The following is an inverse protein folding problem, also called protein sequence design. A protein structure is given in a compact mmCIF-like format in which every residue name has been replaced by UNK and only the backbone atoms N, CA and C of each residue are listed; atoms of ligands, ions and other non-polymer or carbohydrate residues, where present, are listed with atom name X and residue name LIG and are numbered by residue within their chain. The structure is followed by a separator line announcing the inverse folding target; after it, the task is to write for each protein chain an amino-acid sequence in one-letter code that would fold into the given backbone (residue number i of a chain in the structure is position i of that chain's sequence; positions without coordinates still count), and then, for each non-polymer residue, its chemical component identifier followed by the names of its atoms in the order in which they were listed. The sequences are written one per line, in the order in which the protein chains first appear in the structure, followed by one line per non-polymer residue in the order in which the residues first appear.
data_IF_185708616901
#
_entry.id   IF_185708616901
#
_cell.length_a   1.000
_cell.length_b   1.000
_cell.length_c   1.000
_cell.angle_alpha   90.00
_cell.angle_beta   90.00
_cell.angle_gamma   90.00
#
_symmetry.space_group_name_H-M   'P 1'
#
loop_
_entity.id
_entity.type
_entity.pdbx_description
1 polymer ?
#
# COMPACT_ATOMS: atom_id res chain seq x y z
N UNK A 1 7.28 12.54 15.25
CA UNK A 1 5.58 12.12 15.51
C UNK A 1 5.38 11.82 13.77
N UNK A 2 5.46 10.32 13.31
CA UNK A 2 4.99 10.01 12.37
C UNK A 2 3.05 10.01 11.99
N UNK A 3 2.67 11.31 11.57
CA UNK A 3 1.27 10.87 11.10
C UNK A 3 0.75 9.43 10.80
N UNK A 4 0.44 8.56 11.07
CA UNK A 4 0.33 7.36 10.60
C UNK A 4 -1.08 7.52 9.31
N UNK A 5 -0.94 7.92 7.96
CA UNK A 5 -1.70 8.19 7.12
C UNK A 5 -2.22 6.48 6.40
N UNK A 6 -3.78 6.14 6.41
CA UNK A 6 -3.97 4.60 6.09
C UNK A 6 -3.75 4.38 4.66
N UNK A 7 -2.65 5.00 3.86
CA UNK A 7 -1.96 4.58 2.51
C UNK A 7 -1.71 3.04 2.71
N UNK A 8 -0.68 2.13 3.62
CA UNK A 8 -0.49 1.29 3.74
C UNK A 8 -1.43 0.44 3.56
N UNK A 9 -2.99 0.77 3.80
CA UNK A 9 -4.11 -0.59 4.09
C UNK A 9 -4.75 -0.03 2.58
N UNK A 10 -4.39 0.10 1.26
CA UNK A 10 -4.66 0.76 0.19
C UNK A 10 -3.65 -0.12 -0.79
N UNK A 11 -3.04 0.29 -0.29
CA UNK A 11 -1.61 -0.48 -1.32
C UNK A 11 -0.61 -1.70 -0.27
N UNK A 12 -1.14 -2.71 -0.33
CA UNK A 12 -0.25 -3.74 0.23
C UNK A 12 0.60 -3.93 0.05
N UNK A 13 1.59 -5.10 1.12
CA UNK A 13 3.05 -5.01 0.92
C UNK A 13 3.85 -4.09 0.37
N UNK A 14 3.52 -2.25 0.99
CA UNK A 14 4.11 -1.64 0.11
C UNK A 14 4.66 -0.45 1.31
N UNK A 15 6.01 -0.70 1.14
CA UNK A 15 7.03 0.44 2.02
C UNK A 15 7.28 1.53 1.44
N UNK A 16 7.54 2.51 2.48
CA UNK A 16 7.17 3.89 2.09
C UNK A 16 8.47 4.45 2.76
N UNK A 17 9.68 4.57 2.16
CA UNK A 17 10.68 5.17 3.10
C UNK A 17 10.97 6.85 2.84
N UNK A 18 11.32 7.76 2.93
CA UNK A 18 11.85 8.77 2.93
C UNK A 18 13.32 9.13 3.21
N UNK A 19 14.09 9.84 2.32
CA UNK A 19 15.45 9.82 2.59
C UNK A 19 15.70 11.43 2.15
N UNK A 20 15.72 12.31 3.42
CA UNK A 20 15.86 13.67 2.76
C UNK A 20 17.41 13.68 2.38
N UNK A 21 17.92 14.86 1.85
CA UNK A 21 18.70 15.22 0.90
C UNK A 21 19.29 16.31 1.90
N UNK A 22 17.75 17.56 2.32
CA UNK A 22 18.44 18.94 2.81
C UNK A 22 17.47 19.98 2.34
N UNK A 23 17.12 20.64 2.91
CA UNK A 23 16.41 22.05 2.22
C UNK A 23 14.68 21.70 1.84
N UNK A 24 14.47 20.73 2.48
CA UNK A 24 13.07 20.36 1.77
C UNK A 24 12.60 19.20 0.62
N UNK A 25 14.02 19.34 0.50
CA UNK A 25 14.49 17.90 -0.64
C UNK A 25 14.30 16.80 -0.29
N UNK A 26 14.18 15.66 -1.30
CA UNK A 26 14.78 14.14 -1.28
C UNK A 26 14.15 13.30 -1.94
N UNK A 27 14.26 12.20 -1.43
CA UNK A 27 13.81 10.94 -2.39
C UNK A 27 12.69 10.51 -1.63
N UNK A 28 11.45 9.77 -2.07
CA UNK A 28 10.44 8.64 -1.29
C UNK A 28 10.84 7.38 -2.32
N UNK A 29 11.50 6.68 -1.53
CA UNK A 29 11.44 5.13 -2.18
C UNK A 29 10.09 4.74 -1.70
N UNK A 30 9.44 3.80 -2.54
CA UNK A 30 8.20 2.83 -2.48
C UNK A 30 9.48 1.10 -2.89
N UNK A 31 8.85 0.44 -1.83
CA UNK A 31 9.54 -1.11 -1.89
C UNK A 31 8.09 -2.11 -1.89
N UNK A 32 7.99 -3.22 -2.73
CA UNK A 32 7.07 -3.89 -2.74
C UNK A 32 7.65 -5.50 -2.72
N UNK A 33 7.70 -6.06 -2.02
CA UNK A 33 7.92 -7.79 -2.27
C UNK A 33 6.59 -8.67 -3.83
N UNK A 34 7.03 -9.00 -4.12
CA UNK A 34 6.14 -10.32 -4.63
C UNK A 34 6.12 -11.68 -4.21
N UNK A 35 4.35 -12.30 -4.23
CA UNK A 35 4.54 -13.64 -3.71
C UNK A 35 5.65 -14.67 -4.70
N UNK A 36 6.02 -14.18 -5.75
CA UNK A 36 7.46 -15.10 -6.57
C UNK A 36 8.33 -14.46 -6.52
N UNK A 37 9.41 -14.75 -7.73
CA UNK A 37 10.88 -13.63 -7.57
C UNK A 37 10.62 -12.35 -8.13
N UNK A 38 10.93 -12.00 -7.35
CA UNK A 38 11.24 -9.95 -8.23
C UNK A 38 10.96 -9.35 -6.80
N UNK A 39 10.70 -7.98 -7.30
CA UNK A 39 11.00 -6.55 -6.35
C UNK A 39 10.42 -5.74 -6.85
N UNK A 40 8.89 -4.76 -6.66
CA UNK A 40 9.04 -3.94 -7.69
C UNK A 40 9.45 -2.67 -6.48
N UNK A 41 10.04 -1.91 -7.05
CA UNK A 41 10.31 -0.54 -6.75
C UNK A 41 9.98 0.50 -7.57
N UNK A 42 10.00 1.80 -6.83
CA UNK A 42 9.46 3.10 -7.01
C UNK A 42 10.19 4.37 -6.52
N UNK A 43 11.32 5.48 -7.07
CA UNK A 43 11.70 6.86 -6.62
C UNK A 43 11.33 7.70 -7.07
N UNK A 44 10.80 8.74 -5.89
CA UNK A 44 10.71 9.98 -6.06
C UNK A 44 11.02 11.19 -6.05
N UNK A 45 11.79 11.68 -6.72
CA UNK A 45 12.79 12.63 -6.18
C UNK A 45 12.23 14.05 -5.82
N UNK A 46 12.38 14.60 -5.19
CA UNK A 46 11.13 16.10 -4.50
C UNK A 46 12.13 17.10 -4.14
N UNK A 47 12.05 18.38 -5.00
CA UNK A 47 12.92 19.69 -4.12
C UNK A 47 11.71 20.56 -4.63
N UNK A 48 11.51 21.76 -3.54
CA UNK A 48 10.87 22.65 -3.65
C UNK A 48 10.92 23.50 -4.99
N UNK A 49 9.23 23.59 -5.47
CA UNK A 49 9.61 24.43 -6.61
C UNK A 49 9.78 23.51 -8.00
N UNK A 50 9.94 22.35 -7.55
CA UNK A 50 9.89 20.88 -8.93
C UNK A 50 9.08 20.22 -9.01
N UNK A 51 8.79 19.56 -10.29
CA UNK A 51 7.76 18.57 -10.51
C UNK A 51 9.01 17.39 -9.97
N UNK A 52 8.02 16.18 -9.03
CA UNK A 52 8.78 15.18 -9.07
C UNK A 52 9.49 14.28 -10.06
N UNK A 53 10.74 14.19 -10.07
CA UNK A 53 11.17 12.90 -11.12
C UNK A 53 10.78 11.29 -10.83
N UNK A 54 9.91 10.66 -11.17
CA UNK A 54 9.78 9.47 -10.90
C UNK A 54 10.97 8.31 -11.64
N UNK A 55 10.99 7.19 -10.68
CA UNK A 55 11.64 6.38 -11.73
C UNK A 55 11.03 4.97 -10.66
N UNK A 56 10.93 3.77 -11.71
CA UNK A 56 10.62 2.71 -10.98
C UNK A 56 11.19 1.54 -11.88
N UNK A 57 10.61 0.34 -11.25
CA UNK A 57 11.24 -0.75 -11.88
C UNK A 57 10.03 -1.91 -11.11
N UNK A 58 9.93 -3.24 -11.72
CA UNK A 58 8.95 -4.34 -11.82
C UNK A 58 8.02 -4.41 -12.02
N UNK A 59 7.09 -5.77 -11.56
CA UNK A 59 5.67 -5.74 -11.86
C UNK A 59 4.55 -4.65 -12.06
N UNK A 60 4.85 -4.39 -10.37
CA UNK A 60 3.60 -3.82 -9.97
C UNK A 60 4.20 -1.80 -10.24
N UNK A 61 2.92 -1.04 -10.79
CA UNK A 61 3.10 0.37 -10.76
C UNK A 61 2.66 1.21 -9.42
N UNK A 62 3.62 0.97 -8.35
CA UNK A 62 3.64 1.42 -7.13
C UNK A 62 3.39 2.61 -6.88
N UNK A 63 3.74 3.83 -7.96
CA UNK A 63 4.11 5.20 -7.66
C UNK A 63 2.41 5.27 -8.23
N UNK A 64 1.80 4.55 -9.32
CA UNK A 64 0.59 5.19 -9.69
C UNK A 64 -0.46 4.30 -8.39
N UNK A 65 -0.63 3.25 -7.86
CA UNK A 65 -1.10 2.37 -6.70
C UNK A 65 -0.69 3.53 -5.63
N UNK A 66 0.36 4.05 -4.56
CA UNK A 66 0.13 4.60 -4.09
C UNK A 66 -0.44 6.06 -4.21
N UNK A 67 -0.46 6.43 -5.52
CA UNK A 67 -0.84 7.66 -5.91
C UNK A 67 -2.44 7.58 -5.96
N UNK A 68 -3.20 6.54 -6.35
CA UNK A 68 -4.03 6.43 -6.14
C UNK A 68 -4.79 5.98 -4.81
N UNK A 69 -4.38 5.45 -3.83
CA UNK A 69 -4.55 5.93 -2.67
C UNK A 69 -4.13 6.80 -1.91
N UNK A 70 -3.65 7.65 -2.35
CA UNK A 70 -3.28 9.08 -2.14
C UNK A 70 -4.97 9.90 -1.84
N UNK A 71 -4.94 10.16 -3.39
CA UNK A 71 -6.47 10.59 -4.11
C UNK A 71 -7.80 10.24 -3.15
N UNK A 72 -7.65 9.46 -3.33
CA UNK A 72 -9.02 8.67 -2.21
C UNK A 72 -8.77 9.08 -0.54
N UNK A 73 -7.76 8.98 -0.01
CA UNK A 73 -7.92 9.13 0.87
C UNK A 73 -7.96 10.59 1.38
N UNK A 74 -7.32 11.63 0.65
CA UNK A 74 -7.70 13.00 0.46
C UNK A 74 -9.36 12.99 0.17
N UNK A 75 -9.60 12.88 -0.88
CA UNK A 75 -11.10 12.81 -1.45
C UNK A 75 -12.19 12.13 -0.28
N UNK A 76 -11.57 11.56 0.75
CA UNK A 76 -12.41 11.04 1.51
C UNK A 76 -12.33 12.29 2.90
N UNK A 77 -11.62 13.33 3.20
CA UNK A 77 -11.33 14.52 3.79
C UNK A 77 -10.22 14.18 4.98
N UNK A 78 -9.19 13.29 4.17
CA UNK A 78 -7.76 12.69 5.52
C UNK A 78 -8.26 12.45 6.46
N UNK A 79 -9.48 10.90 6.39
CA UNK A 79 -9.24 10.21 7.57
C UNK A 79 -8.33 9.59 8.60
N UNK A 80 -7.97 10.11 9.70
CA UNK A 80 -7.16 9.52 10.45
C UNK A 80 -7.51 8.35 11.01
N UNK A 81 -6.57 7.68 11.61
CA UNK A 81 -6.50 6.31 11.94
C UNK A 81 -7.75 6.00 12.80
N UNK A 82 -8.50 6.56 13.85
CA UNK A 82 -9.74 6.31 14.33
C UNK A 82 -10.53 6.15 12.99
N UNK A 83 -10.75 6.23 12.15
CA UNK A 83 -11.67 6.06 10.79
C UNK A 83 -11.67 4.87 10.56
N UNK A 84 -10.67 4.13 10.92
CA UNK A 84 -10.21 2.96 10.44
C UNK A 84 -10.43 1.99 11.40
N UNK A 85 -10.85 0.45 11.16
CA UNK A 85 -10.42 -1.08 12.00
C UNK A 85 -10.45 -2.33 11.26
N UNK A 86 -9.89 -2.98 12.20
CA UNK A 86 -9.35 -4.10 11.61
C UNK A 86 -10.36 -5.14 12.21
N UNK A 87 -11.15 -6.11 11.87
CA UNK A 87 -11.82 -7.13 12.02
C UNK A 87 -11.43 -8.44 11.99
N UNK A 88 -11.30 -9.53 12.37
CA UNK A 88 -10.64 -10.62 12.28
C UNK A 88 -11.57 -11.71 12.48
N UNK A 89 -12.46 -12.45 11.63
CA UNK A 89 -13.01 -13.94 11.97
C UNK A 89 -12.18 -15.35 11.84
N UNK A 90 -12.33 -15.90 12.85
CA UNK A 90 -11.45 -17.07 13.23
C UNK A 90 -12.30 -18.23 12.96
N UNK A 91 -11.83 -19.46 12.12
CA UNK A 91 -12.88 -20.34 11.36
C UNK A 91 -11.85 -21.37 11.80
N UNK A 92 -12.53 -22.55 12.64
CA UNK A 92 -11.57 -23.37 13.06
C UNK A 92 -12.60 -24.98 12.66
N UNK A 93 -11.66 -25.38 12.10
CA UNK A 93 -11.94 -27.08 11.94
C UNK A 93 -11.39 -27.83 13.17
N UNK A 94 -11.58 -29.35 12.93
CA UNK A 94 -10.85 -30.10 13.55
C UNK A 94 -9.23 -29.95 13.42
N UNK A 95 -8.74 -29.30 12.48
CA UNK A 95 -6.95 -30.25 12.23
C UNK A 95 -6.81 -28.32 12.08
N UNK A 96 -7.55 -27.69 11.56
CA UNK A 96 -7.12 -26.16 10.93
C UNK A 96 -7.99 -25.05 12.23
N UNK A 97 -7.29 -23.69 11.96
CA UNK A 97 -7.75 -22.72 12.03
C UNK A 97 -7.27 -21.77 10.58
N UNK A 98 -8.92 -20.94 10.27
CA UNK A 98 -8.34 -20.11 8.95
C UNK A 98 -8.75 -18.97 9.61
N UNK A 99 -7.94 -17.93 9.44
CA UNK A 99 -8.11 -16.07 10.13
C UNK A 99 -8.42 -15.43 9.10
N UNK A 100 -9.50 -15.06 8.76
CA UNK A 100 -9.75 -13.87 7.26
C UNK A 100 -9.83 -12.43 8.42
N UNK A 101 -8.55 -11.42 7.93
CA UNK A 101 -8.78 -10.32 8.04
C UNK A 101 -9.57 -8.97 7.33
N UNK A 102 -10.48 -8.40 8.16
CA UNK A 102 -11.17 -7.41 6.55
C UNK A 102 -11.19 -5.80 7.59
N UNK A 103 -9.91 -5.17 6.88
CA UNK A 103 -10.27 -3.69 7.12
C UNK A 103 -11.07 -3.12 6.60
N UNK A 104 -11.48 -2.04 7.39
CA UNK A 104 -13.06 -1.19 7.17
C UNK A 104 -12.47 0.11 7.46
N UNK A 105 -13.80 1.21 6.88
CA UNK A 105 -13.85 2.54 7.08
C UNK A 105 -14.87 3.01 7.34
N UNK A 106 -14.74 3.84 8.12
CA UNK A 106 -16.06 4.47 9.33
C UNK A 106 -16.87 3.19 9.82
N UNK A 107 -17.53 2.13 8.89
CA UNK A 107 -18.21 0.82 9.25
C UNK A 107 -17.70 -0.05 8.72
N UNK A 108 -18.24 -1.05 9.32
CA UNK A 108 -17.59 -2.88 8.73
C UNK A 108 -18.21 -3.10 7.49
N UNK A 109 -19.35 -2.42 6.78
CA UNK A 109 -19.95 -2.68 6.00
C UNK A 109 -19.41 -1.54 4.64
N UNK A 110 -18.25 -1.11 4.96
CA UNK A 110 -17.55 -0.55 4.11
C UNK A 110 -16.31 -0.74 4.12
N UNK A 111 -16.21 -2.30 3.73
CA UNK A 111 -14.74 -2.81 3.77
C UNK A 111 -13.74 -2.11 2.45
N UNK A 112 -12.27 -1.80 3.37
CA UNK A 112 -11.40 -1.36 2.35
C UNK A 112 -11.20 -2.95 1.30
N UNK A 113 -11.64 -2.51 0.09
CA UNK A 113 -11.16 -3.75 -0.81
C UNK A 113 -9.79 -3.74 -0.74
N UNK A 114 -9.03 -5.18 -0.83
CA UNK A 114 -7.42 -5.30 -0.90
C UNK A 114 -7.34 -5.29 -2.51
N UNK A 115 -6.55 -3.87 -3.08
CA UNK A 115 -6.50 -4.21 -4.43
C UNK A 115 -6.37 -5.44 -4.71
N UNK A 116 -7.49 -5.96 -5.66
CA UNK A 116 -7.44 -7.40 -6.02
C UNK A 116 -6.12 -7.89 -6.94
N UNK A 117 -5.38 -8.34 -6.55
CA UNK A 117 -4.42 -8.89 -7.25
C UNK A 117 -5.20 -10.27 -7.73
N UNK A 118 -5.31 -10.24 -8.96
CA UNK A 118 -5.72 -11.38 -9.73
C UNK A 118 -4.61 -12.23 -9.61
N UNK A 119 -4.56 -13.17 -8.54
CA UNK A 119 -3.93 -14.46 -8.52
C UNK A 119 -3.45 -14.96 -9.92
N UNK A 120 -2.40 -14.58 -11.08
CA UNK A 120 -2.21 -15.34 -11.75
C UNK A 120 -1.70 -16.94 -11.16
N UNK A 121 -1.90 -17.71 -11.82
CA UNK A 121 -1.83 -19.02 -11.78
C UNK A 121 -0.69 -19.34 -12.22
N UNK A 122 0.18 -19.69 -11.36
CA UNK A 122 1.92 -19.87 -11.42
C UNK A 122 1.99 -20.50 -13.33
N UNK A 123 2.52 -19.89 -14.03
CA UNK A 123 3.10 -19.89 -15.28
C UNK A 123 4.25 -20.94 -14.92
N UNK A 124 3.87 -22.32 -15.15
CA UNK A 124 4.78 -23.67 -15.26
C UNK A 124 6.29 -23.31 -16.36
N UNK A 125 7.32 -23.11 -16.01
CA UNK A 125 8.24 -22.82 -16.97
C UNK A 125 8.66 -23.75 -17.30
N UNK A 126 8.77 -24.15 -18.95
CA UNK A 126 8.98 -25.57 -19.54
C UNK A 126 10.94 -25.69 -19.76
#
# INVERSE_FOLDING_TARGET
MLRHSGLGLHVPDCLAQRVPDGHGSGTLWLHAPETGPGHSIAAAGFAPGHTPNILRNGPRGLWEEVEAAWRWWDGQGRPTVHDFGLAATVTTTADAAVVEQLAWYRARDHPLTPAVHDRHPARTAR
#
